data_IF_144082286200
#
_entry.id   IF_144082286200
#
_cell.length_a   1.000
_cell.length_b   1.000
_cell.length_c   1.000
_cell.angle_alpha   90.00
_cell.angle_beta   90.00
_cell.angle_gamma   90.00
#
_symmetry.space_group_name_H-M   'P 1'
#
loop_
_entity.id
_entity.type
_entity.pdbx_description
1 polymer ?
#
# COMPACT_ATOMS: atom_id res chain seq x y z
N UNK A 1 -10.35 0.22 14.85
CA UNK A 1 -10.07 0.54 13.25
C UNK A 1 -9.71 1.79 13.02
N UNK A 2 -8.20 1.75 12.32
CA UNK A 2 -7.94 2.95 12.27
C UNK A 2 -8.12 3.02 10.55
N UNK A 3 -7.72 4.36 9.47
CA UNK A 3 -7.25 4.52 8.54
C UNK A 3 -5.62 4.71 8.55
N UNK A 4 -5.10 4.38 7.42
CA UNK A 4 -3.80 4.17 6.72
C UNK A 4 -3.28 4.84 5.20
N UNK A 5 -2.50 5.77 5.13
CA UNK A 5 -2.42 6.51 4.09
C UNK A 5 -1.35 5.95 3.00
N UNK A 6 -1.51 5.37 1.95
CA UNK A 6 -0.09 5.03 1.17
C UNK A 6 -0.17 6.20 0.34
N UNK A 7 1.58 5.80 -0.51
CA UNK A 7 1.72 6.91 -1.44
C UNK A 7 1.85 6.37 -2.59
N UNK A 8 2.18 6.53 -3.96
CA UNK A 8 1.72 5.88 -5.06
C UNK A 8 2.93 7.11 -5.78
N UNK A 9 2.98 6.43 -7.25
CA UNK A 9 2.82 7.48 -8.38
C UNK A 9 2.35 7.08 -9.67
N UNK A 10 2.25 7.91 -10.37
CA UNK A 10 1.60 7.01 -11.88
C UNK A 10 2.33 5.84 -12.55
N UNK A 11 3.61 5.65 -12.20
CA UNK A 11 4.61 4.65 -12.58
C UNK A 11 4.46 3.36 -11.78
N UNK A 12 3.85 3.66 -10.75
CA UNK A 12 3.17 2.49 -9.74
C UNK A 12 2.17 1.94 -9.32
N UNK A 13 1.34 3.06 -9.93
CA UNK A 13 -0.08 2.76 -9.55
C UNK A 13 -0.90 1.76 -9.93
N UNK A 14 -1.01 2.13 -11.30
CA UNK A 14 -1.62 0.31 -11.87
C UNK A 14 -0.56 -0.94 -11.24
N UNK A 15 0.44 -1.61 -11.37
CA UNK A 15 0.92 -2.21 -10.18
C UNK A 15 0.12 -2.61 -8.73
N UNK A 16 -0.17 -1.65 -8.16
CA UNK A 16 -1.03 -1.23 -6.62
C UNK A 16 -2.53 -1.79 -7.08
N UNK A 17 -3.39 -1.58 -8.27
CA UNK A 17 -4.29 -1.83 -8.41
C UNK A 17 -4.73 -3.84 -8.33
N UNK A 18 -3.49 -4.09 -9.60
CA UNK A 18 -3.43 -5.03 -10.40
C UNK A 18 -3.53 -6.19 -9.37
N UNK A 19 -1.92 -5.98 -7.96
CA UNK A 19 -2.06 -6.80 -7.52
C UNK A 19 -2.93 -6.53 -6.28
N UNK A 20 -3.50 -5.90 -6.27
CA UNK A 20 -4.51 -5.54 -5.06
C UNK A 20 -3.83 -5.40 -3.69
N UNK A 21 -2.09 -4.45 -3.68
CA UNK A 21 -1.11 -4.69 -2.98
C UNK A 21 -0.73 -2.84 -2.39
N UNK A 22 -0.52 -2.71 -1.26
CA UNK A 22 0.08 -1.54 -1.14
C UNK A 22 1.44 -1.62 -0.68
N UNK A 23 2.66 -0.70 -0.67
CA UNK A 23 3.93 -0.91 -0.54
C UNK A 23 4.69 0.43 -0.02
N UNK A 24 5.19 0.26 0.62
CA UNK A 24 6.39 1.40 1.13
C UNK A 24 7.82 1.07 1.51
N UNK A 25 8.60 2.23 1.55
CA UNK A 25 9.78 1.81 1.81
C UNK A 25 10.32 2.32 3.32
N UNK A 26 11.37 1.88 3.43
CA UNK A 26 11.88 1.79 5.08
C UNK A 26 11.27 3.39 5.85
N UNK A 27 11.73 4.29 4.98
CA UNK A 27 11.44 5.34 6.01
C UNK A 27 10.21 5.72 6.52
N UNK A 28 9.16 5.02 5.67
CA UNK A 28 7.76 4.83 6.04
C UNK A 28 6.95 3.40 6.77
N UNK A 29 7.83 2.69 7.05
CA UNK A 29 7.78 1.35 7.57
C UNK A 29 6.66 1.53 8.85
N UNK A 30 7.68 2.34 10.06
CA UNK A 30 6.81 2.50 11.18
C UNK A 30 5.58 2.91 11.33
N UNK A 31 4.66 3.53 10.16
CA UNK A 31 3.57 3.52 9.51
C UNK A 31 2.48 2.55 8.95
N UNK A 32 3.23 2.10 8.38
CA UNK A 32 2.99 0.94 7.64
C UNK A 32 2.64 -0.43 8.51
N UNK A 33 3.88 -0.74 9.33
CA UNK A 33 3.78 -1.76 10.68
C UNK A 33 2.44 -1.76 11.57
N UNK A 34 1.73 -0.78 11.52
CA UNK A 34 0.52 -0.84 12.28
C UNK A 34 -0.62 -0.78 11.47
N UNK A 35 -0.42 -1.16 10.23
CA UNK A 35 -1.76 -1.43 9.58
C UNK A 35 -2.41 -3.38 10.07
N UNK A 36 -3.12 -3.56 10.39
CA UNK A 36 -3.91 -5.20 10.59
C UNK A 36 -4.83 -5.39 9.78
N UNK A 37 -5.26 -6.30 9.70
CA UNK A 37 -6.44 -6.81 8.73
C UNK A 37 -8.20 -6.18 9.02
N UNK A 38 -8.32 -5.63 8.57
CA UNK A 38 -9.52 -5.18 8.24
C UNK A 38 -9.57 -3.55 8.38
N UNK A 39 -8.45 -3.03 9.23
CA UNK A 39 -8.08 -1.39 8.68
C UNK A 39 -8.70 -0.83 7.23
N UNK A 40 -8.69 0.12 7.04
CA UNK A 40 -8.92 0.91 6.21
C UNK A 40 -7.88 1.86 5.69
N UNK A 41 -7.65 1.41 4.10
CA UNK A 41 -6.44 2.46 3.39
C UNK A 41 -7.16 2.97 2.66
N UNK A 42 -5.97 3.98 2.06
CA UNK A 42 -6.12 4.96 1.41
C UNK A 42 -4.73 5.16 0.19
N UNK A 43 -4.92 5.11 -1.32
CA UNK A 43 -3.75 5.42 -1.69
C UNK A 43 -3.85 6.74 -2.44
N UNK A 44 -2.50 7.64 -2.48
CA UNK A 44 -2.25 8.52 -2.95
C UNK A 44 -1.85 8.83 -4.06
N UNK A 45 -1.89 9.14 -5.09
CA UNK A 45 -1.20 9.23 -6.45
C UNK A 45 -0.27 10.80 -6.75
N UNK A 46 0.85 10.53 -5.99
CA UNK A 46 1.99 11.49 -5.96
C UNK A 46 2.36 12.82 -7.63
N UNK A 47 1.71 12.30 -8.38
CA UNK A 47 1.85 12.84 -9.52
C UNK A 47 0.62 13.58 -10.52
N UNK A 48 -0.79 12.81 -9.46
CA UNK A 48 -2.13 13.21 -10.34
C UNK A 48 -2.87 14.50 -9.07
N UNK A 49 -2.18 13.97 -7.74
CA UNK A 49 -2.73 14.58 -6.76
C UNK A 49 -4.25 13.81 -6.69
N UNK A 50 -4.48 12.42 -6.68
CA UNK A 50 -5.79 11.90 -7.10
C UNK A 50 -5.52 10.88 -5.39
N UNK A 51 -6.68 10.92 -4.61
CA UNK A 51 -6.81 10.16 -3.61
C UNK A 51 -7.66 8.97 -3.97
N UNK A 52 -7.19 7.45 -4.18
CA UNK A 52 -7.99 6.30 -4.03
C UNK A 52 -8.59 5.88 -3.05
N UNK A 53 -10.05 5.65 -2.93
CA UNK A 53 -10.22 4.42 -2.14
C UNK A 53 -11.65 4.38 -1.74
N UNK A 54 -12.46 4.14 -0.65
CA UNK A 54 -11.77 3.22 0.43
C UNK A 54 -11.17 2.08 -0.10
N UNK A 55 -10.14 1.35 0.18
CA UNK A 55 -9.95 -0.50 0.59
C UNK A 55 -9.46 -0.74 1.99
N UNK A 56 -10.00 -1.88 2.11
CA UNK A 56 -9.72 -2.52 3.20
C UNK A 56 -8.43 -3.68 3.40
N UNK A 57 -8.03 -3.38 4.85
CA UNK A 57 -6.53 -4.50 4.44
C UNK A 57 -6.56 -6.08 4.37
N UNK A 58 -6.55 -6.83 3.67
CA UNK A 58 -6.93 -8.25 3.92
C UNK A 58 -5.72 -8.96 5.08
N UNK A 59 -4.33 -8.37 5.22
CA UNK A 59 -3.56 -8.82 5.78
C UNK A 59 -2.78 -7.41 6.77
N UNK A 60 -1.94 -7.88 7.80
CA UNK A 60 -1.32 -7.27 8.33
C UNK A 60 -0.10 -6.99 7.55
N UNK A 61 0.80 -5.49 7.79
CA UNK A 61 1.72 -5.20 6.99
C UNK A 61 2.85 -6.22 7.31
N UNK A 62 3.83 -6.87 6.20
CA UNK A 62 4.85 -7.49 6.36
C UNK A 62 5.57 -6.92 5.12
N UNK A 63 6.90 -7.86 5.52
CA UNK A 63 7.48 -7.79 4.59
C UNK A 63 7.80 -8.77 3.49
N UNK A 64 8.06 -8.27 2.64
CA UNK A 64 7.99 -8.61 0.71
C UNK A 64 7.03 -9.98 0.71
N UNK A 65 5.52 -9.50 0.68
CA UNK A 65 4.50 -10.28 0.61
C UNK A 65 4.76 -10.77 -0.99
N UNK A 66 4.99 -9.70 -1.99
CA UNK A 66 5.21 -10.01 -3.18
C UNK A 66 6.75 -8.89 -3.10
N UNK A 67 7.73 -10.04 -3.16
CA UNK A 67 9.30 -9.57 -3.10
C UNK A 67 9.65 -8.90 -4.95
N UNK A 68 8.55 -8.95 -5.74
CA UNK A 68 8.71 -8.84 -7.36
C UNK A 68 8.31 -7.07 -7.36
N UNK A 69 7.18 -6.96 -6.86
CA UNK A 69 6.58 -6.04 -6.92
C UNK A 69 7.57 -4.75 -6.88
N UNK A 70 7.17 -3.64 -7.84
CA UNK A 70 7.72 -2.35 -7.94
C UNK A 70 9.30 -2.55 -7.88
N UNK A 71 9.96 -3.35 -8.69
CA UNK A 71 11.32 -3.83 -9.11
C UNK A 71 11.60 -4.28 -7.22
N UNK A 72 11.31 -4.07 -6.29
CA UNK A 72 11.48 -4.34 -5.14
C UNK A 72 11.66 -3.45 -4.19
N UNK A 73 11.07 -2.38 -4.71
CA UNK A 73 11.46 -0.81 -4.02
C UNK A 73 10.79 -0.55 -2.74
N UNK A 74 9.63 -1.79 -2.40
CA UNK A 74 8.78 -1.23 -1.48
C UNK A 74 8.69 -2.36 -0.65
N UNK A 75 9.81 -2.72 0.23
CA UNK A 75 9.14 -4.28 0.70
C UNK A 75 8.36 -4.29 2.11
N UNK A 76 7.75 -3.23 2.28
CA UNK A 76 6.85 -2.77 3.38
C UNK A 76 5.55 -3.25 2.87
N UNK A 77 4.58 -4.18 2.61
CA UNK A 77 3.64 -4.22 2.08
C UNK A 77 2.66 -4.98 2.91
N UNK A 78 1.05 -4.37 2.27
CA UNK A 78 0.19 -4.91 2.76
C UNK A 78 -1.08 -5.41 1.44
N UNK A 79 -1.67 -6.51 1.52
CA UNK A 79 -2.68 -6.69 0.15
C UNK A 79 -4.11 -6.19 0.91
N UNK A 80 -5.27 -5.58 0.16
CA UNK A 80 -5.87 -5.13 0.27
C UNK A 80 -7.10 -5.51 -0.69
N UNK A 81 -8.50 -5.01 -0.67
CA UNK A 81 -9.40 -5.37 -1.08
C UNK A 81 -10.25 -4.31 -1.69
N UNK A 82 -10.96 -4.13 -2.74
CA UNK A 82 -11.93 -2.31 -2.90
C UNK A 82 -13.14 -2.78 -1.60
#
# INVERSE_FOLDING_TARGET
>A
MQGQLFACTTKTKDECFERLLFGTNRAYAPAAMRVRKGHYLFLLDLDSDLLYGVFRATSEAKMNIEPSAWQGKYPYQVEVEP
#
